data_IF_668322121427
#
_entry.id   IF_668322121427
#
_cell.length_a   1.000
_cell.length_b   1.000
_cell.length_c   1.000
_cell.angle_alpha   90.00
_cell.angle_beta   90.00
_cell.angle_gamma   90.00
#
_symmetry.space_group_name_H-M   'P 1'
#
loop_
_entity.id
_entity.type
_entity.pdbx_description
1 polymer ?
#
# COMPACT_ATOMS: atom_id res chain seq x y z
N UNK A 1 18.68 77.24 -19.99
CA UNK A 1 18.74 76.42 -18.60
C UNK A 1 17.64 74.78 -18.44
N UNK A 2 18.50 74.07 -18.61
CA UNK A 2 18.06 72.22 -18.61
C UNK A 2 17.06 71.94 -17.69
N UNK A 3 15.97 71.80 -17.30
CA UNK A 3 15.16 71.23 -16.05
C UNK A 3 15.33 69.40 -16.60
N UNK A 4 15.90 68.74 -15.48
CA UNK A 4 16.11 67.61 -15.39
C UNK A 4 14.70 67.26 -14.58
N UNK A 5 14.15 66.34 -15.22
CA UNK A 5 12.69 65.80 -14.75
C UNK A 5 13.65 64.63 -14.21
N UNK A 6 13.44 64.05 -13.24
CA UNK A 6 13.77 62.80 -12.24
C UNK A 6 12.61 61.84 -11.89
N UNK A 7 11.67 61.09 -12.74
CA UNK A 7 10.92 59.82 -12.44
C UNK A 7 11.72 59.42 -10.90
N UNK A 8 10.24 59.39 -10.03
CA UNK A 8 10.65 58.54 -9.24
C UNK A 8 9.51 57.52 -9.26
N UNK A 9 9.68 56.35 -9.69
CA UNK A 9 8.88 55.18 -10.05
C UNK A 9 8.98 54.40 -8.43
N UNK A 10 7.78 54.57 -7.67
CA UNK A 10 7.49 53.74 -6.36
C UNK A 10 7.43 52.58 -6.80
N UNK A 11 7.94 51.34 -6.59
CA UNK A 11 7.64 50.28 -6.90
C UNK A 11 7.00 49.56 -5.84
N UNK A 12 5.82 49.70 -5.76
CA UNK A 12 5.27 49.00 -4.47
C UNK A 12 4.70 47.43 -4.78
N UNK A 13 5.97 46.74 -4.26
CA UNK A 13 5.70 45.30 -4.33
C UNK A 13 4.42 44.88 -3.52
N UNK A 14 3.02 44.26 -4.27
CA UNK A 14 1.96 44.12 -3.16
C UNK A 14 3.06 42.64 -2.98
N UNK A 15 3.44 42.28 -1.75
CA UNK A 15 3.85 41.25 -0.88
C UNK A 15 2.27 41.26 -0.30
N UNK A 16 1.68 39.53 -1.44
CA UNK A 16 0.91 38.46 -0.35
C UNK A 16 1.31 38.70 1.06
N UNK A 17 0.80 39.40 1.77
CA UNK A 17 0.94 38.74 3.85
C UNK A 17 -0.16 37.50 3.71
N UNK A 18 0.83 36.01 3.76
CA UNK A 18 0.00 35.47 4.55
C UNK A 18 0.25 35.59 6.05
N UNK A 19 -1.24 35.10 6.38
CA UNK A 19 -1.94 35.48 8.11
C UNK A 19 -0.36 35.26 8.87
N UNK A 20 0.24 34.13 8.97
CA UNK A 20 1.40 33.80 9.78
C UNK A 20 2.32 34.43 9.07
N UNK A 21 3.17 35.47 10.46
CA UNK A 21 4.79 36.15 9.96
C UNK A 21 5.82 34.72 9.85
N UNK A 22 6.35 34.66 8.99
CA UNK A 22 7.15 33.81 8.34
C UNK A 22 8.80 33.69 8.59
N UNK A 23 9.13 35.27 9.88
CA UNK A 23 9.92 35.01 10.49
C UNK A 23 9.98 34.92 12.03
N UNK A 24 8.58 34.34 12.60
CA UNK A 24 8.31 33.84 13.63
C UNK A 24 9.02 31.91 13.62
N UNK A 25 8.72 31.81 12.26
CA UNK A 25 8.66 30.19 12.21
C UNK A 25 9.95 29.76 12.41
N UNK A 26 9.95 29.01 13.37
CA UNK A 26 11.01 28.17 13.62
C UNK A 26 11.79 27.00 12.53
N UNK A 27 12.99 26.91 11.95
CA UNK A 27 13.88 25.92 10.87
C UNK A 27 13.57 24.61 11.26
N UNK A 28 13.01 23.56 10.34
CA UNK A 28 13.37 22.29 10.83
C UNK A 28 13.86 22.11 9.51
N UNK A 29 14.18 20.70 9.47
CA UNK A 29 15.16 19.94 8.50
C UNK A 29 14.63 18.19 8.41
N UNK A 30 14.67 17.66 7.02
CA UNK A 30 14.71 16.19 7.54
C UNK A 30 14.94 15.87 8.17
N UNK A 31 14.75 14.46 8.91
CA UNK A 31 15.52 13.98 9.74
C UNK A 31 15.53 14.50 11.53
N UNK A 32 14.93 15.92 11.38
CA UNK A 32 14.55 16.46 12.91
C UNK A 32 13.98 15.49 13.44
N UNK A 33 14.10 15.37 14.98
CA UNK A 33 13.88 15.28 16.26
C UNK A 33 14.00 16.19 16.91
N UNK A 34 12.67 17.11 17.47
CA UNK A 34 12.73 17.83 18.72
C UNK A 34 11.71 18.18 19.54
N UNK A 35 12.05 18.64 20.73
CA UNK A 35 10.84 19.02 21.46
C UNK A 35 10.85 20.10 21.53
N UNK A 36 9.07 20.97 21.59
CA UNK A 36 8.58 21.69 21.33
C UNK A 36 7.46 22.14 22.29
N UNK A 37 6.87 23.38 22.18
CA UNK A 37 6.17 23.86 23.23
C UNK A 37 5.06 24.72 22.57
N UNK A 38 3.64 25.03 23.10
CA UNK A 38 2.92 25.74 22.54
C UNK A 38 2.16 26.57 24.08
N UNK A 39 3.22 26.31 25.09
CA UNK A 39 2.84 26.93 26.59
C UNK A 39 3.48 28.25 26.45
N UNK A 40 4.37 29.01 25.77
CA UNK A 40 4.80 30.07 25.61
C UNK A 40 4.31 30.46 24.74
N UNK A 41 3.79 31.35 24.30
CA UNK A 41 3.07 32.53 23.21
C UNK A 41 1.93 33.48 23.30
N UNK A 42 1.39 34.19 22.71
CA UNK A 42 0.36 34.74 22.68
C UNK A 42 -0.32 34.60 21.24
N UNK A 43 0.43 33.99 20.33
CA UNK A 43 -0.09 34.45 19.16
C UNK A 43 -1.12 33.27 18.68
N UNK A 44 -2.50 33.96 18.68
CA UNK A 44 -3.46 33.19 18.48
C UNK A 44 -3.47 33.82 17.13
N UNK A 45 -3.44 33.98 15.65
CA UNK A 45 -4.00 34.77 14.57
C UNK A 45 -5.21 34.41 13.29
N UNK A 46 -5.27 32.65 13.72
CA UNK A 46 -6.38 31.87 13.10
C UNK A 46 -7.72 31.99 13.95
N UNK A 47 -8.35 32.72 13.04
CA UNK A 47 -9.98 33.01 13.63
C UNK A 47 -11.09 32.20 13.13
N UNK A 48 -10.74 31.99 11.42
CA UNK A 48 -11.56 31.22 10.28
C UNK A 48 -11.42 29.53 10.52
N UNK A 49 -10.54 29.16 10.93
CA UNK A 49 -10.15 27.79 10.81
C UNK A 49 -9.04 27.67 10.20
N UNK A 50 -8.24 26.41 10.42
CA UNK A 50 -7.46 25.43 8.93
C UNK A 50 -8.24 25.38 7.88
N UNK A 51 -7.12 24.77 6.83
CA UNK A 51 -7.63 24.18 5.50
C UNK A 51 -9.21 24.37 5.18
N UNK A 52 -9.43 25.51 5.18
CA UNK A 52 -10.89 25.64 4.87
C UNK A 52 -11.75 25.37 5.30
N UNK A 53 -11.77 24.61 6.63
CA UNK A 53 -12.73 24.65 7.90
C UNK A 53 -13.45 25.88 8.09
N UNK A 54 -14.81 25.78 9.13
CA UNK A 54 -15.10 27.05 9.46
C UNK A 54 -14.72 26.89 10.88
N UNK A 55 -14.01 25.78 11.76
CA UNK A 55 -13.71 25.01 13.08
C UNK A 55 -12.94 26.76 13.68
N UNK A 56 -13.83 26.99 14.62
CA UNK A 56 -13.25 28.39 15.34
C UNK A 56 -12.72 28.07 16.72
N UNK A 57 -12.35 26.61 17.03
CA UNK A 57 -11.89 26.41 18.20
C UNK A 57 -10.16 25.88 18.34
N UNK A 58 -9.53 26.30 16.76
CA UNK A 58 -8.17 26.54 17.07
C UNK A 58 -8.07 27.91 17.82
N UNK A 59 -7.94 27.60 19.08
CA UNK A 59 -7.44 28.80 19.88
C UNK A 59 -6.80 28.62 20.89
N UNK A 60 -5.97 27.98 20.84
CA UNK A 60 -4.54 27.97 21.27
C UNK A 60 -3.67 28.84 20.73
N UNK A 61 -2.25 29.08 21.74
CA UNK A 61 -1.40 29.56 21.17
C UNK A 61 -0.42 28.74 19.89
N UNK A 62 -0.05 29.14 18.97
CA UNK A 62 0.19 28.44 17.38
C UNK A 62 1.81 28.53 17.59
N UNK A 63 2.10 27.19 17.46
CA UNK A 63 3.51 27.33 17.12
C UNK A 63 3.85 26.64 15.39
N UNK A 64 4.38 27.89 14.90
CA UNK A 64 4.96 27.67 13.66
C UNK A 64 6.48 27.45 13.70
N UNK A 65 6.43 26.24 12.68
CA UNK A 65 8.08 25.66 11.96
C UNK A 65 8.11 25.84 10.49
N UNK A 66 8.90 25.88 9.74
CA UNK A 66 9.45 26.28 8.17
C UNK A 66 10.20 24.86 8.06
N UNK A 67 10.32 24.38 6.66
CA UNK A 67 11.48 23.76 6.14
C UNK A 67 11.31 23.26 4.74
N UNK A 68 12.52 23.29 4.38
CA UNK A 68 12.45 23.37 2.55
C UNK A 68 12.84 21.54 1.96
N UNK A 69 12.47 21.50 0.92
CA UNK A 69 11.94 20.17 0.02
C UNK A 69 12.87 20.65 -1.16
N UNK A 70 14.04 20.51 -1.09
CA UNK A 70 14.96 20.49 -2.60
C UNK A 70 14.65 19.59 -4.05
N UNK A 71 14.30 18.76 -3.76
CA UNK A 71 13.44 17.80 -4.61
C UNK A 71 12.23 17.13 -3.94
N UNK A 72 11.79 16.73 -5.04
CA UNK A 72 10.25 16.24 -5.11
C UNK A 72 10.19 14.78 -4.22
N UNK A 73 9.64 14.58 -2.53
CA UNK A 73 9.64 13.41 -2.07
C UNK A 73 8.28 13.42 -1.00
N UNK A 74 8.66 12.56 -0.31
CA UNK A 74 7.72 11.82 0.83
C UNK A 74 7.99 12.49 1.83
N UNK A 75 7.08 13.48 2.72
CA UNK A 75 7.12 13.58 4.11
C UNK A 75 6.57 13.23 5.24
N UNK A 76 6.86 12.52 6.28
CA UNK A 76 5.83 12.26 7.57
C UNK A 76 6.81 13.16 8.52
N UNK A 77 5.53 13.57 9.12
CA UNK A 77 5.67 14.55 10.30
C UNK A 77 4.78 13.72 11.44
N UNK A 78 5.50 13.03 12.34
CA UNK A 78 4.71 13.19 13.63
C UNK A 78 4.73 13.51 14.65
N UNK A 79 3.78 14.16 16.11
CA UNK A 79 3.86 15.03 16.79
C UNK A 79 3.36 13.95 18.24
N UNK A 80 3.86 13.45 18.70
CA UNK A 80 3.62 12.68 20.21
C UNK A 80 3.74 13.90 21.59
N UNK A 81 3.84 12.82 22.90
CA UNK A 81 4.13 13.47 24.18
C UNK A 81 3.31 14.35 24.75
N UNK A 82 1.87 14.61 23.98
CA UNK A 82 1.44 15.65 24.27
C UNK A 82 0.36 15.48 25.70
N UNK A 83 0.11 16.55 26.44
CA UNK A 83 -0.81 16.25 28.05
C UNK A 83 -2.27 17.25 27.49
N UNK A 84 -2.20 17.75 26.16
CA UNK A 84 -3.34 18.40 25.68
C UNK A 84 -3.58 18.48 24.36
N UNK A 85 -5.22 18.43 24.06
CA UNK A 85 -5.40 18.22 22.21
C UNK A 85 -4.83 19.55 21.44
N UNK A 86 -3.26 18.95 20.94
CA UNK A 86 -2.68 20.08 20.09
C UNK A 86 -2.82 19.13 18.25
N UNK A 87 -3.11 19.78 17.46
CA UNK A 87 -3.12 19.52 16.15
C UNK A 87 -2.53 20.01 14.91
N UNK A 88 -2.14 19.59 14.17
CA UNK A 88 -1.21 19.72 12.78
C UNK A 88 -1.44 20.20 11.38
N UNK A 89 -1.12 21.41 11.50
CA UNK A 89 -1.51 21.68 9.92
C UNK A 89 -0.53 22.10 9.16
N UNK A 90 -0.62 21.60 7.96
CA UNK A 90 0.69 21.39 7.00
C UNK A 90 0.66 22.34 5.75
N UNK A 91 1.23 23.75 5.69
CA UNK A 91 0.69 24.60 4.81
C UNK A 91 1.70 24.92 3.89
N UNK A 92 1.26 25.47 2.47
CA UNK A 92 2.45 25.66 1.33
C UNK A 92 2.58 27.20 1.28
N UNK A 93 1.66 27.84 2.20
CA UNK A 93 2.19 29.36 2.11
C UNK A 93 2.02 29.57 3.95
N UNK A 94 2.18 30.94 3.83
CA UNK A 94 2.12 31.67 5.56
C UNK A 94 -0.06 31.81 5.19
N UNK A 95 -0.44 31.22 4.84
CA UNK A 95 -1.86 31.59 4.55
C UNK A 95 -2.54 29.82 5.33
N UNK A 96 -3.13 30.09 6.14
CA UNK A 96 -3.91 28.87 7.04
C UNK A 96 -4.94 28.13 5.58
N UNK A 97 -5.40 28.86 4.66
CA UNK A 97 -6.03 28.70 3.66
C UNK A 97 -5.38 27.74 2.83
N UNK A 98 -4.07 28.45 2.68
CA UNK A 98 -3.26 27.27 1.06
C UNK A 98 -2.40 25.97 2.20
N UNK A 99 -3.94 25.21 3.05
CA UNK A 99 -3.64 23.77 3.42
C UNK A 99 -2.66 22.68 2.43
N UNK A 100 -2.35 21.84 2.96
CA UNK A 100 -1.80 20.48 2.62
C UNK A 100 -2.47 19.25 3.01
N UNK A 101 -2.25 19.38 4.27
CA UNK A 101 -2.96 18.49 5.06
C UNK A 101 -2.44 19.21 6.39
N UNK A 102 -3.70 17.95 7.33
CA UNK A 102 -3.94 18.57 8.53
C UNK A 102 -3.94 17.16 8.89
N UNK A 103 -3.73 16.93 10.53
CA UNK A 103 -3.87 15.49 11.47
C UNK A 103 -4.63 16.41 12.99
N UNK A 104 -5.77 16.41 12.97
CA UNK A 104 -6.29 16.82 14.11
C UNK A 104 -7.25 15.45 14.91
N UNK A 105 -6.10 14.44 15.33
CA UNK A 105 -6.69 13.55 16.45
C UNK A 105 -7.22 13.91 17.36
N UNK A 106 -8.07 13.34 18.23
CA UNK A 106 -8.11 13.21 19.66
C UNK A 106 -6.90 13.42 20.52
N UNK A 107 -6.91 13.36 21.67
CA UNK A 107 -5.58 13.30 22.45
C UNK A 107 -5.64 11.73 22.99
N UNK A 108 -6.78 10.93 23.07
CA UNK A 108 -6.61 9.69 23.52
C UNK A 108 -5.70 8.81 22.54
N UNK A 109 -5.51 9.33 21.36
CA UNK A 109 -4.65 8.80 20.25
C UNK A 109 -3.27 9.17 20.69
N UNK A 110 -2.75 9.75 21.15
CA UNK A 110 -1.32 9.90 22.05
C UNK A 110 -0.39 10.48 20.73
N UNK A 111 -0.84 10.66 19.79
CA UNK A 111 -0.06 11.19 18.43
C UNK A 111 -1.02 11.70 17.65
N UNK A 112 -0.56 12.85 16.98
CA UNK A 112 -0.59 13.23 15.55
C UNK A 112 -0.07 12.69 14.31
N UNK A 113 -0.45 12.56 13.10
CA UNK A 113 0.67 12.47 12.27
C UNK A 113 -0.22 12.81 11.06
N UNK A 114 1.58 13.44 10.02
CA UNK A 114 0.77 13.77 8.77
C UNK A 114 1.74 13.16 7.25
N UNK A 115 1.34 12.29 6.60
CA UNK A 115 2.03 12.12 5.80
C UNK A 115 1.62 12.98 4.57
N UNK A 116 2.96 13.35 3.45
CA UNK A 116 2.42 14.00 2.26
C UNK A 116 3.58 14.18 1.48
N UNK A 117 3.17 13.93 0.26
CA UNK A 117 4.58 14.26 -1.14
C UNK A 117 4.41 15.88 -1.12
N UNK A 118 5.45 16.67 -1.60
CA UNK A 118 5.83 17.58 -1.39
C UNK A 118 6.63 17.77 -2.63
N UNK A 119 6.82 18.29 -3.21
CA UNK A 119 7.44 19.10 -4.80
C UNK A 119 8.65 19.98 -4.23
N UNK A 120 9.28 20.51 -4.61
CA UNK A 120 10.43 21.29 -4.56
C UNK A 120 10.00 22.70 -4.13
N UNK A 121 10.26 23.48 -2.78
CA UNK A 121 9.47 24.50 -2.28
C UNK A 121 9.90 24.33 -0.64
N UNK A 122 9.46 25.47 -0.01
CA UNK A 122 9.26 25.96 0.88
C UNK A 122 7.98 25.44 1.90
N UNK A 123 7.68 24.93 2.63
CA UNK A 123 6.71 24.40 3.66
C UNK A 123 6.33 25.36 4.86
N UNK A 124 4.99 25.11 5.89
CA UNK A 124 4.85 25.38 6.86
C UNK A 124 4.52 24.76 7.85
N UNK A 125 4.95 24.59 8.87
CA UNK A 125 3.83 23.51 9.64
C UNK A 125 3.39 24.20 11.03
N UNK A 126 1.93 24.39 11.33
CA UNK A 126 1.24 25.06 12.23
C UNK A 126 1.09 23.71 13.59
N UNK A 127 1.21 24.31 14.74
CA UNK A 127 0.83 23.57 15.73
C UNK A 127 -0.06 24.69 16.97
N UNK A 128 -1.47 24.12 16.71
CA UNK A 128 -2.02 24.66 17.48
C UNK A 128 -3.45 23.97 18.29
N UNK A 129 -3.65 24.61 19.58
CA UNK A 129 -4.25 23.49 20.45
C UNK A 129 -6.42 24.40 20.31
N UNK A 130 -6.74 22.67 20.46
CA UNK A 130 -8.43 22.69 20.23
C UNK A 130 -8.82 23.54 21.85
N UNK A 131 -9.92 24.52 21.81
CA UNK A 131 -10.02 25.44 22.56
C UNK A 131 -9.23 25.40 23.98
N UNK A 132 -8.22 26.32 23.45
CA UNK A 132 -7.19 27.32 24.02
C UNK A 132 -6.06 25.61 24.82
N UNK A 133 -6.36 24.35 24.36
CA UNK A 133 -5.19 23.74 24.74
C UNK A 133 -3.72 24.12 24.64
N UNK A 134 -2.89 23.55 25.47
CA UNK A 134 -1.37 23.90 25.21
C UNK A 134 -1.04 23.15 25.66
N UNK A 135 0.04 22.00 25.27
CA UNK A 135 1.23 21.35 25.67
C UNK A 135 2.64 21.62 25.14
N UNK A 136 3.55 20.51 25.78
CA UNK A 136 4.32 20.24 25.39
C UNK A 136 4.69 19.36 24.25
N UNK A 137 5.65 19.06 23.60
CA UNK A 137 5.43 17.87 22.56
C UNK A 137 6.69 17.07 22.24
N UNK A 138 6.38 16.22 21.43
CA UNK A 138 8.23 15.74 20.22
C UNK A 138 7.41 15.74 19.16
N UNK A 139 8.35 16.28 18.42
CA UNK A 139 8.08 16.46 16.85
C UNK A 139 8.71 15.75 15.96
N UNK A 140 8.59 15.09 15.21
CA UNK A 140 9.86 14.03 14.21
C UNK A 140 9.29 14.42 12.43
N UNK A 141 10.07 14.71 11.99
CA UNK A 141 10.35 15.18 10.73
C UNK A 141 10.63 14.26 9.83
N UNK A 142 10.50 13.46 9.34
CA UNK A 142 11.09 12.15 8.25
C UNK A 142 10.95 12.37 6.74
N UNK A 143 11.74 12.68 6.30
CA UNK A 143 11.54 12.98 4.66
C UNK A 143 12.27 11.80 3.98
N UNK A 144 11.79 10.90 3.20
CA UNK A 144 11.91 9.67 2.03
C UNK A 144 12.00 10.29 0.90
N UNK A 145 12.75 10.25 -0.38
CA UNK A 145 12.36 10.55 -1.70
C UNK A 145 11.79 9.37 -2.05
N UNK A 146 10.31 9.72 -2.74
CA UNK A 146 9.51 8.74 -3.32
C UNK A 146 9.91 7.99 -4.47
N UNK A 147 10.49 6.95 -4.06
CA UNK A 147 11.14 5.92 -4.98
C UNK A 147 10.14 4.68 -5.63
N UNK A 148 8.54 5.31 -6.08
CA UNK A 148 7.75 4.45 -6.36
C UNK A 148 7.95 3.21 -5.84
N UNK A 149 8.32 2.82 -4.39
CA UNK A 149 8.26 1.53 -4.64
C UNK A 149 7.20 1.61 -3.27
N UNK A 150 5.96 0.82 -3.16
CA UNK A 150 5.35 0.63 -2.06
C UNK A 150 5.40 0.10 -1.11
N UNK A 151 4.95 0.33 0.33
CA UNK A 151 5.16 -0.09 1.57
C UNK A 151 4.65 -2.09 1.38
N UNK A 152 5.45 -2.85 0.88
CA UNK A 152 5.07 -4.35 0.48
C UNK A 152 5.32 -5.40 1.87
N UNK A 153 6.16 -4.69 3.08
CA UNK A 153 6.03 -5.20 4.34
C UNK A 153 5.50 -5.08 4.91
N UNK A 154 4.22 -4.24 4.82
CA UNK A 154 3.01 -3.80 5.25
C UNK A 154 2.03 -4.55 4.29
N UNK A 155 2.22 -5.46 3.71
CA UNK A 155 1.11 -5.77 2.41
C UNK A 155 0.29 -6.63 3.53
N UNK A 156 -1.06 -6.34 3.56
CA UNK A 156 -1.85 -7.88 4.09
C UNK A 156 -2.05 -9.09 3.00
N UNK A 157 -1.75 -10.00 3.50
CA UNK A 157 -1.94 -11.44 3.05
C UNK A 157 -3.75 -11.48 2.47
N UNK A 158 -3.74 -11.65 1.17
CA UNK A 158 -4.88 -12.09 0.54
C UNK A 158 -4.84 -13.48 0.05
N UNK A 159 -5.35 -14.57 0.74
CA UNK A 159 -5.71 -15.65 0.14
C UNK A 159 -6.69 -15.97 -0.58
N UNK A 160 -6.27 -17.02 -1.86
CA UNK A 160 -7.22 -17.43 -2.89
C UNK A 160 -8.82 -17.70 -2.03
N UNK A 161 -9.61 -16.89 -2.68
CA UNK A 161 -10.92 -16.81 -2.29
C UNK A 161 -11.70 -16.12 -1.01
N UNK A 162 -10.67 -15.34 -0.62
CA UNK A 162 -10.93 -14.56 0.54
C UNK A 162 -11.17 -13.70 0.21
N UNK A 163 -12.35 -12.50 0.77
CA UNK A 163 -12.61 -11.00 0.62
C UNK A 163 -12.34 -10.09 2.27
N UNK A 164 -11.13 -9.44 2.15
CA UNK A 164 -11.19 -8.57 2.87
C UNK A 164 -11.90 -7.06 2.91
N UNK A 165 -11.93 -6.24 3.83
CA UNK A 165 -12.67 -5.01 4.08
C UNK A 165 -12.23 -4.26 4.72
N UNK A 166 -11.80 -3.06 4.38
CA UNK A 166 -11.01 -1.68 5.28
C UNK A 166 -11.12 0.08 5.14
N UNK A 167 -10.30 0.44 5.22
CA UNK A 167 -10.45 1.70 4.51
C UNK A 167 -8.59 2.36 4.32
N UNK A 168 -9.24 3.11 3.10
CA UNK A 168 -7.57 2.97 2.58
C UNK A 168 -6.91 4.74 3.36
N UNK A 169 -7.72 5.15 4.04
CA UNK A 169 -7.93 6.64 4.84
C UNK A 169 -6.55 6.71 5.75
N UNK A 170 -6.01 4.91 6.48
CA UNK A 170 -5.42 4.81 7.81
C UNK A 170 -4.02 4.51 6.67
N UNK A 171 -3.74 4.22 5.53
CA UNK A 171 -2.93 3.72 4.30
C UNK A 171 -1.76 5.22 4.92
N UNK A 172 -0.54 4.94 4.03
CA UNK A 172 0.14 5.76 3.72
C UNK A 172 0.23 5.84 2.24
N UNK A 173 0.18 6.99 1.73
CA UNK A 173 1.01 7.31 0.15
C UNK A 173 2.44 7.02 0.30
N UNK A 174 2.94 6.37 -0.58
CA UNK A 174 4.39 6.13 -0.78
C UNK A 174 4.82 6.62 -2.39
N UNK A 175 3.34 6.85 -3.34
CA UNK A 175 3.32 6.22 -4.80
C UNK A 175 2.98 7.99 -5.28
N UNK A 176 4.02 8.40 -6.28
CA UNK A 176 3.46 9.70 -7.15
C UNK A 176 4.46 9.64 -8.26
N UNK A 177 3.22 9.20 -9.41
CA UNK A 177 3.47 9.43 -10.98
C UNK A 177 2.03 7.99 -11.40
N UNK A 178 2.45 7.64 -12.51
CA UNK A 178 2.03 6.73 -13.08
C UNK A 178 2.42 5.21 -12.92
N UNK A 179 1.57 4.21 -12.62
CA UNK A 179 2.12 3.28 -12.44
C UNK A 179 1.66 2.51 -13.99
N UNK A 180 1.18 1.57 -14.55
CA UNK A 180 1.45 1.21 -16.27
C UNK A 180 0.08 1.38 -16.25
N UNK A 181 -0.40 2.82 -16.39
CA UNK A 181 -0.91 3.99 -17.06
C UNK A 181 -0.83 5.13 -17.55
N UNK A 182 -1.59 6.06 -17.81
CA UNK A 182 -1.18 7.16 -18.20
C UNK A 182 -1.47 8.45 -17.35
N UNK A 183 -1.81 8.25 -16.28
CA UNK A 183 -2.13 9.18 -15.14
C UNK A 183 -1.14 9.56 -13.80
N UNK A 184 -0.63 10.47 -13.65
CA UNK A 184 0.05 10.55 -13.00
C UNK A 184 -0.30 11.28 -11.52
N UNK A 185 -1.51 11.25 -11.31
CA UNK A 185 -2.31 11.83 -10.41
C UNK A 185 -2.90 10.90 -9.11
N UNK A 186 -1.94 10.14 -8.55
CA UNK A 186 -1.97 8.93 -7.68
C UNK A 186 -1.74 9.63 -6.13
N UNK A 187 -2.39 10.83 -5.02
CA UNK A 187 -2.17 11.04 -4.28
C UNK A 187 -2.51 10.82 -3.21
N UNK A 188 -3.43 9.99 -3.47
CA UNK A 188 -4.07 9.24 -2.18
C UNK A 188 -3.59 8.20 -1.37
N UNK A 189 -3.67 7.88 -0.44
CA UNK A 189 -3.08 6.62 0.57
C UNK A 189 -3.67 5.20 0.39
N UNK A 190 -2.15 4.74 -0.12
CA UNK A 190 -2.41 3.20 -0.76
C UNK A 190 -3.07 2.36 0.50
N UNK A 191 -3.30 1.26 0.34
CA UNK A 191 -3.62 -0.13 0.47
C UNK A 191 -3.19 -1.50 -0.16
N UNK A 192 -1.81 -2.18 0.07
CA UNK A 192 -1.81 -2.96 -0.07
C UNK A 192 -1.83 -4.43 0.24
N UNK A 193 -2.35 -4.84 -0.78
CA UNK A 193 -1.98 -6.36 -1.01
C UNK A 193 -0.97 -7.74 -0.89
N UNK A 194 -0.94 -8.60 -0.19
CA UNK A 194 -0.25 -9.98 -1.36
C UNK A 194 -0.84 -10.96 -1.35
N UNK A 195 -0.68 -11.82 -2.73
CA UNK A 195 -1.58 -12.60 -3.08
C UNK A 195 -0.07 -13.75 -3.48
N UNK A 196 -0.22 -14.95 -3.19
CA UNK A 196 0.57 -16.05 -3.35
C UNK A 196 -0.08 -16.87 -4.63
N UNK A 197 0.65 -17.15 -6.29
CA UNK A 197 0.02 -17.55 -7.12
C UNK A 197 0.64 -19.20 -6.83
N UNK A 198 0.19 -20.46 -7.04
CA UNK A 198 1.26 -21.55 -6.87
C UNK A 198 1.61 -21.93 -8.05
N UNK A 199 0.39 -21.83 -9.06
CA UNK A 199 0.80 -22.64 -10.70
C UNK A 199 -0.10 -21.74 -11.67
N UNK A 200 0.68 -21.43 -12.37
CA UNK A 200 -0.13 -20.83 -13.99
C UNK A 200 -1.06 -20.69 -14.10
N UNK A 201 -1.89 -20.08 -13.92
CA UNK A 201 -3.53 -19.49 -13.50
C UNK A 201 -4.15 -18.63 -13.87
N UNK A 202 -5.60 -18.27 -14.37
CA UNK A 202 -6.37 -17.19 -14.06
C UNK A 202 -6.40 -16.70 -12.67
N UNK A 203 -6.04 -15.31 -12.50
CA UNK A 203 -6.86 -14.90 -11.00
C UNK A 203 -7.39 -13.53 -11.43
N UNK A 204 -8.93 -13.57 -10.28
CA UNK A 204 -9.58 -12.95 -10.59
C UNK A 204 -9.60 -11.74 -10.00
N UNK A 205 -9.59 -10.09 -9.76
CA UNK A 205 -9.62 -9.40 -8.67
C UNK A 205 -10.89 -8.42 -8.72
N UNK A 206 -11.18 -8.08 -7.29
CA UNK A 206 -12.48 -7.27 -7.58
C UNK A 206 -12.79 -6.12 -5.99
N UNK A 207 -12.35 -5.05 -6.49
CA UNK A 207 -12.53 -4.13 -5.62
C UNK A 207 -13.80 -3.62 -5.75
N UNK A 208 -14.46 -3.61 -4.59
CA UNK A 208 -16.13 -2.62 -4.44
C UNK A 208 -15.82 -2.06 -2.88
N UNK A 209 -17.34 -1.37 -2.77
CA UNK A 209 -17.50 -0.55 -2.02
C UNK A 209 -16.91 0.71 -1.68
N UNK A 210 -16.26 1.17 -2.86
CA UNK A 210 -15.79 2.98 -2.72
C UNK A 210 -16.60 3.52 -2.30
N UNK A 211 -16.73 5.08 -1.76
CA UNK A 211 -17.20 6.17 -1.32
C UNK A 211 -16.02 7.39 -1.64
N UNK A 212 -15.38 6.39 -2.57
CA UNK A 212 -14.24 7.92 -3.12
C UNK A 212 -13.76 6.95 -4.32
N UNK A 213 -12.78 7.72 -5.37
CA UNK A 213 -12.28 7.31 -6.56
C UNK A 213 -10.74 6.81 -6.07
N UNK A 214 -10.74 5.08 -6.29
CA UNK A 214 -9.88 4.34 -5.89
C UNK A 214 -9.72 3.33 -7.27
N UNK A 215 -8.69 3.60 -7.24
CA UNK A 215 -8.02 2.66 -9.13
C UNK A 215 -7.18 1.43 -7.85
N UNK A 216 -7.16 0.02 -8.97
CA UNK A 216 -6.62 -1.13 -8.63
C UNK A 216 -5.63 -1.50 -10.04
N UNK A 217 -4.41 -1.81 -8.77
CA UNK A 217 -3.05 -1.79 -9.66
C UNK A 217 -2.67 -3.14 -9.07
N UNK A 218 -2.06 -3.79 -10.28
CA UNK A 218 -1.55 -5.48 -10.16
C UNK A 218 0.17 -5.22 -10.37
N UNK A 219 1.06 -5.53 -9.47
CA UNK A 219 2.56 -5.74 -9.48
C UNK A 219 2.88 -6.74 -9.15
N UNK A 220 3.99 -7.15 -10.40
CA UNK A 220 4.63 -8.43 -10.63
C UNK A 220 6.38 -8.63 -9.44
N UNK A 221 6.35 -7.08 -8.93
CA UNK A 221 7.83 -6.86 -7.88
C UNK A 221 7.21 -6.05 -6.87
N UNK A 222 7.95 -5.74 -6.04
CA UNK A 222 7.10 -4.13 -4.89
C UNK A 222 8.12 -3.28 -5.83
N UNK A 223 7.83 -2.79 -6.67
CA UNK A 223 7.90 -1.42 -7.40
C UNK A 223 6.08 -1.05 -8.51
N UNK A 224 6.20 0.15 -8.37
CA UNK A 224 5.03 0.66 -9.07
C UNK A 224 5.55 0.57 -10.63
N UNK A 225 6.75 0.03 -11.28
CA UNK A 225 7.10 0.17 -12.56
C UNK A 225 6.96 -1.55 -13.05
N UNK A 226 7.23 -2.06 -11.87
CA UNK A 226 6.37 -3.70 -12.50
C UNK A 226 5.11 -4.15 -12.24
N UNK A 227 4.14 -2.62 -12.78
CA UNK A 227 2.65 -2.72 -13.37
C UNK A 227 2.85 -4.01 -14.19
N UNK A 228 1.62 -4.50 -14.02
CA UNK A 228 1.18 -5.94 -15.12
C UNK A 228 -0.10 -5.67 -16.03
N UNK A 229 -1.01 -5.45 -14.48
CA UNK A 229 -2.79 -5.19 -14.89
C UNK A 229 -2.90 -4.08 -14.00
N UNK A 230 -4.13 -3.47 -14.64
CA UNK A 230 -4.74 -2.20 -13.78
C UNK A 230 -6.12 -2.28 -14.04
N UNK A 231 -6.97 -1.29 -13.41
CA UNK A 231 -8.46 -1.26 -13.36
C UNK A 231 -7.79 0.19 -13.10
N UNK A 232 -8.63 1.13 -13.40
CA UNK A 232 -9.27 2.57 -12.77
C UNK A 232 -10.85 3.39 -13.42
N UNK A 233 -11.51 2.87 -12.80
CA UNK A 233 -13.06 3.73 -13.65
C UNK A 233 -13.05 4.42 -12.62
N UNK A 234 -13.28 5.61 -13.21
CA UNK A 234 -13.71 7.01 -12.10
C UNK A 234 -14.80 6.55 -11.40
N UNK A 235 -14.75 7.56 -10.20
CA UNK A 235 -16.13 7.46 -9.21
C UNK A 235 -15.93 6.28 -7.99
N UNK A 236 -16.84 6.25 -7.80
CA UNK A 236 -17.30 4.52 -6.82
C UNK A 236 -17.56 3.26 -7.41
N UNK A 237 -16.81 3.26 -9.12
CA UNK A 237 -17.18 2.33 -9.54
C UNK A 237 -16.27 0.91 -9.54
N UNK A 238 -16.80 -0.38 -9.28
CA UNK A 238 -16.54 -1.19 -9.48
C UNK A 238 -14.66 -1.49 -9.96
N UNK A 239 -13.55 -1.97 -9.36
CA UNK A 239 -12.28 -2.26 -9.62
C UNK A 239 -12.66 -3.88 -10.60
N UNK A 240 -11.66 -3.88 -11.65
CA UNK A 240 -11.65 -5.44 -11.84
C UNK A 240 -10.75 -5.76 -12.61
N UNK A 241 -9.92 -6.87 -12.36
CA UNK A 241 -8.25 -7.11 -12.85
C UNK A 241 -9.01 -8.69 -13.28
N UNK A 242 -8.84 -9.53 -14.70
CA UNK A 242 -8.49 -10.41 -14.59
C UNK A 242 -7.51 -10.71 -15.68
N UNK A 243 -6.90 -11.62 -15.21
CA UNK A 243 -5.38 -12.16 -16.03
C UNK A 243 -4.75 -13.48 -15.98
N UNK A 244 -3.59 -13.92 -16.64
CA UNK A 244 -3.29 -15.11 -16.31
C UNK A 244 -1.36 -15.27 -15.77
N UNK A 245 -1.76 -15.24 -15.02
CA UNK A 245 -0.51 -15.10 -13.96
C UNK A 245 0.64 -16.59 -13.83
N UNK A 246 1.93 -16.65 -13.76
CA UNK A 246 2.42 -17.49 -13.96
C UNK A 246 2.78 -17.78 -12.19
N UNK A 247 3.21 -18.93 -12.04
CA UNK A 247 3.78 -19.24 -10.27
C UNK A 247 4.70 -17.97 -9.53
N UNK A 248 4.41 -17.93 -8.36
CA UNK A 248 4.54 -16.53 -7.76
C UNK A 248 4.10 -15.46 -6.36
N UNK A 249 4.60 -14.56 -6.66
CA UNK A 249 4.22 -13.38 -5.52
C UNK A 249 3.88 -11.86 -6.10
N UNK A 250 2.88 -11.83 -5.72
CA UNK A 250 2.15 -10.30 -6.76
C UNK A 250 1.77 -9.59 -5.45
N UNK A 251 1.72 -8.01 -5.71
CA UNK A 251 1.10 -7.40 -5.16
C UNK A 251 0.43 -6.55 -5.84
N UNK A 252 -1.27 -6.01 -5.18
CA UNK A 252 -2.06 -5.26 -5.47
C UNK A 252 -2.16 -4.02 -4.29
N UNK A 253 -1.97 -2.98 -5.54
CA UNK A 253 -2.46 -1.59 -4.44
C UNK A 253 -3.89 -1.12 -4.97
N UNK A 254 -4.57 -0.65 -4.04
CA UNK A 254 -5.62 0.01 -3.96
C UNK A 254 -5.14 1.57 -3.67
N UNK A 255 -5.18 2.55 -4.79
CA UNK A 255 -4.74 3.77 -4.45
C UNK A 255 -5.74 4.61 -5.06
N UNK A 256 -5.40 6.11 -4.24
CA UNK A 256 -6.94 7.18 -4.40
C UNK A 256 -6.46 8.17 -5.82
N UNK A 257 -7.53 8.00 -6.45
CA UNK A 257 -7.44 9.49 -7.20
C UNK A 257 -7.47 10.91 -7.04
N UNK A 258 -6.65 12.02 -7.15
CA UNK A 258 -6.51 12.93 -6.46
C UNK A 258 -6.66 13.37 -5.02
N UNK A 259 -5.93 12.41 -4.08
CA UNK A 259 -5.88 12.13 -2.79
C UNK A 259 -6.95 12.00 -2.08
N UNK A 260 -7.87 11.05 -2.99
CA UNK A 260 -8.91 10.30 -2.64
C UNK A 260 -8.78 9.32 -1.51
N UNK A 261 -9.65 9.27 -0.36
CA UNK A 261 -9.37 8.03 0.60
C UNK A 261 -11.02 7.36 0.58
N UNK A 262 -10.56 6.04 0.53
CA UNK A 262 -12.08 5.34 0.62
C UNK A 262 -12.64 3.94 1.51
N UNK A 263 -13.18 4.03 2.00
CA UNK A 263 -13.77 2.38 1.90
C UNK A 263 -13.36 1.22 0.81
N UNK A 264 -12.92 0.14 1.48
CA UNK A 264 -13.08 -0.98 0.09
C UNK A 264 -13.65 -2.46 0.63
N UNK A 265 -14.36 -3.30 -0.29
CA UNK A 265 -13.99 -4.65 -0.65
C UNK A 265 -13.28 -5.32 -1.55
N UNK A 266 -12.07 -5.94 -0.86
CA UNK A 266 -11.11 -6.50 -2.07
C UNK A 266 -11.18 -7.92 -1.95
N UNK A 267 -11.54 -8.67 -3.17
CA UNK A 267 -11.77 -10.08 -3.35
C UNK A 267 -10.61 -10.58 -4.32
N UNK A 268 -10.14 -11.95 -3.88
CA UNK A 268 -9.19 -12.22 -5.04
C UNK A 268 -9.57 -13.57 -5.05
N UNK A 269 -10.17 -14.06 -6.08
CA UNK A 269 -10.47 -15.55 -7.14
C UNK A 269 -9.11 -16.10 -7.93
N UNK A 270 -9.26 -17.31 -7.72
CA UNK A 270 -8.31 -17.99 -8.84
C UNK A 270 -8.71 -19.09 -8.52
N UNK A 271 -8.66 -19.77 -10.29
CA UNK A 271 -8.87 -21.47 -10.78
C UNK A 271 -7.67 -21.71 -9.93
N UNK A 272 -8.42 -22.68 -8.45
CA UNK A 272 -7.29 -23.66 -8.18
C UNK A 272 -7.97 -24.92 -8.90
N UNK A 273 -6.61 -25.13 -9.67
CA UNK A 273 -6.48 -26.39 -10.36
C UNK A 273 -6.60 -27.43 -9.00
N UNK A 274 -8.05 -27.78 -8.87
CA UNK A 274 -8.60 -28.86 -7.85
C UNK A 274 -8.37 -30.01 -8.58
N UNK A 275 -8.54 -30.07 -9.76
CA UNK A 275 -8.30 -31.44 -11.01
C UNK A 275 -7.40 -32.34 -10.45
N UNK A 276 -7.56 -33.18 -9.99
CA UNK A 276 -6.39 -33.79 -9.50
C UNK A 276 -6.02 -34.69 -11.14
N UNK A 277 -5.24 -34.89 -11.78
CA UNK A 277 -4.99 -36.01 -12.55
C UNK A 277 -5.64 -37.17 -13.04
N UNK A 278 -7.17 -37.00 -13.73
CA UNK A 278 -7.96 -38.37 -13.68
C UNK A 278 -7.19 -39.69 -14.21
N UNK A 279 -7.24 -40.39 -13.38
CA UNK A 279 -6.71 -41.98 -13.35
C UNK A 279 -6.95 -42.32 -14.68
N UNK A 280 -8.47 -42.04 -15.48
CA UNK A 280 -8.62 -43.08 -16.63
C UNK A 280 -7.70 -42.12 -17.87
N UNK A 281 -7.27 -41.10 -18.08
CA UNK A 281 -6.40 -40.53 -18.60
C UNK A 281 -4.58 -40.92 -18.19
N UNK A 282 -4.63 -42.22 -17.18
CA UNK A 282 -3.26 -42.66 -17.18
C UNK A 282 -2.74 -43.33 -18.26
N UNK A 283 -1.47 -43.38 -18.48
CA UNK A 283 -0.59 -44.68 -18.79
C UNK A 283 -1.33 -45.64 -18.87
N UNK A 284 -2.04 -46.69 -19.44
CA UNK A 284 -2.30 -47.90 -19.43
C UNK A 284 -1.15 -49.00 -19.84
N UNK A 285 -0.98 -49.64 -18.87
CA UNK A 285 0.01 -50.76 -19.42
C UNK A 285 -0.17 -52.03 -18.78
N UNK A 286 -0.43 -52.79 -20.24
CA UNK A 286 -0.89 -54.26 -20.42
C UNK A 286 0.19 -55.05 -19.48
N UNK A 287 0.20 -55.75 -18.38
CA UNK A 287 1.22 -56.97 -17.68
C UNK A 287 0.55 -58.52 -18.04
N UNK A 288 0.97 -59.23 -18.59
CA UNK A 288 0.67 -60.38 -18.81
C UNK A 288 1.78 -61.88 -18.01
N UNK A 289 1.04 -62.52 -17.02
CA UNK A 289 1.78 -63.05 -15.92
C UNK A 289 0.85 -64.88 -15.88
N UNK A 290 1.50 -66.26 -15.07
CA UNK A 290 1.12 -67.05 -15.22
C UNK A 290 -0.24 -67.02 -14.14
N UNK A 291 -0.56 -66.22 -13.50
CA UNK A 291 -1.66 -65.74 -12.71
C UNK A 291 -0.60 -65.82 -11.24
N UNK A 292 0.61 -66.04 -11.13
CA UNK A 292 1.71 -66.65 -9.93
C UNK A 292 2.35 -65.03 -9.94
N UNK A 293 2.57 -64.53 -11.05
CA UNK A 293 3.95 -63.53 -11.07
C UNK A 293 3.93 -62.69 -11.24
N UNK A 294 2.09 -61.37 -11.86
CA UNK A 294 1.88 -60.38 -12.27
C UNK A 294 2.69 -59.23 -11.67
N UNK A 295 3.61 -59.20 -12.71
CA UNK A 295 4.84 -57.89 -11.77
C UNK A 295 4.61 -56.51 -12.42
N UNK A 296 3.89 -55.66 -11.79
CA UNK A 296 4.36 -53.96 -11.96
C UNK A 296 5.42 -53.52 -11.56
N UNK A 297 6.51 -53.50 -12.46
CA UNK A 297 8.12 -53.00 -12.29
C UNK A 297 7.70 -51.29 -12.86
N UNK A 298 8.02 -50.85 -12.46
CA UNK A 298 7.59 -49.03 -12.51
C UNK A 298 8.90 -48.21 -11.70
N UNK A 299 9.66 -47.39 -12.26
CA UNK A 299 10.45 -46.41 -11.65
C UNK A 299 9.53 -45.00 -12.01
N UNK A 300 8.85 -44.19 -11.02
CA UNK A 300 8.77 -43.13 -11.03
C UNK A 300 9.83 -42.07 -11.05
N UNK A 301 9.90 -41.42 -12.32
CA UNK A 301 10.78 -39.87 -12.44
C UNK A 301 9.93 -38.89 -12.14
N UNK A 302 10.16 -38.45 -10.55
CA UNK A 302 9.41 -36.79 -10.57
C UNK A 302 9.10 -35.95 -11.75
N UNK A 303 8.40 -35.27 -11.99
CA UNK A 303 8.87 -33.83 -13.05
C UNK A 303 9.71 -32.93 -11.88
N UNK A 304 10.24 -32.36 -13.08
CA UNK A 304 11.26 -31.38 -12.13
C UNK A 304 10.49 -30.38 -11.49
N UNK A 305 11.27 -30.32 -9.60
CA UNK A 305 10.40 -29.59 -8.89
C UNK A 305 9.33 -30.18 -8.07
N UNK A 306 9.05 -31.58 -8.65
CA UNK A 306 8.46 -32.22 -7.23
C UNK A 306 9.24 -33.37 -6.74
N UNK A 307 8.68 -34.09 -5.62
CA UNK A 307 9.33 -35.38 -5.26
C UNK A 307 8.52 -36.01 -4.67
N UNK A 308 8.73 -37.54 -5.23
CA UNK A 308 8.24 -38.50 -5.10
C UNK A 308 8.06 -38.92 -3.63
N UNK A 309 6.72 -39.14 -3.40
CA UNK A 309 6.02 -39.57 -2.03
C UNK A 309 5.84 -41.17 -1.48
N UNK A 310 5.06 -41.53 -1.89
CA UNK A 310 4.87 -43.01 -2.18
C UNK A 310 3.49 -43.67 -2.85
N UNK A 311 3.34 -44.63 -3.35
CA UNK A 311 2.81 -45.81 -4.34
C UNK A 311 1.62 -46.25 -2.92
N UNK A 312 0.75 -45.61 -3.91
CA UNK A 312 -0.70 -46.24 -3.05
C UNK A 312 -1.82 -47.27 -4.05
N UNK A 313 -2.58 -47.94 -3.62
CA UNK A 313 -3.64 -48.47 -4.11
C UNK A 313 -5.03 -48.32 -3.58
N UNK A 314 -5.95 -47.59 -4.03
CA UNK A 314 -6.78 -46.90 -3.25
C UNK A 314 -6.13 -45.85 -2.39
N UNK A 315 -6.29 -46.57 -1.18
CA UNK A 315 -5.64 -45.64 -0.02
C UNK A 315 -4.59 -46.18 1.23
N UNK A 316 -4.47 -47.90 0.41
CA UNK A 316 -3.30 -48.53 0.82
C UNK A 316 -1.92 -47.71 0.32
N UNK A 317 -1.18 -47.73 1.49
CA UNK A 317 0.60 -47.67 0.73
C UNK A 317 1.02 -48.81 0.19
N UNK A 318 1.69 -48.55 -0.94
CA UNK A 318 2.15 -49.93 -1.58
C UNK A 318 3.58 -50.05 -1.19
N UNK A 319 4.34 -48.49 -1.44
CA UNK A 319 5.86 -48.63 -1.10
C UNK A 319 6.52 -46.68 -1.14
N UNK A 320 7.63 -46.40 -0.37
CA UNK A 320 7.66 -45.43 -0.60
C UNK A 320 9.20 -44.73 -1.15
N UNK A 321 9.14 -46.32 -1.87
CA UNK A 321 10.30 -46.16 -2.96
C UNK A 321 9.80 -45.70 -4.18
N UNK A 322 10.45 -44.71 -5.11
CA UNK A 322 9.85 -43.99 -6.37
C UNK A 322 10.30 -45.58 -7.33
N UNK A 323 11.29 -46.65 -7.16
CA UNK A 323 10.95 -47.77 -8.04
C UNK A 323 10.69 -48.48 -7.38
N UNK A 324 9.66 -49.41 -7.70
CA UNK A 324 8.86 -50.09 -7.55
C UNK A 324 8.84 -51.64 -8.23
N UNK A 325 8.55 -52.56 -7.21
CA UNK A 325 8.30 -53.84 -8.11
C UNK A 325 7.02 -54.72 -6.96
N UNK A 326 5.78 -54.66 -7.85
CA UNK A 326 4.75 -55.15 -7.41
C UNK A 326 4.42 -56.10 -7.70
N UNK A 327 3.60 -57.27 -6.98
CA UNK A 327 3.29 -58.40 -7.48
C UNK A 327 1.75 -58.79 -7.20
N UNK A 328 1.02 -59.02 -8.04
CA UNK A 328 -0.45 -59.34 -8.23
C UNK A 328 -1.04 -60.65 -8.17
N UNK A 329 -1.31 -61.39 -6.79
CA UNK A 329 -1.68 -62.86 -6.99
C UNK A 329 -3.28 -62.98 -7.96
N UNK A 330 -3.85 -62.21 -8.48
CA UNK A 330 -4.96 -62.88 -9.26
C UNK A 330 -4.87 -61.41 -10.45
N UNK A 331 -5.49 -62.29 -11.46
CA UNK A 331 -5.75 -61.25 -12.62
C UNK A 331 -6.70 -59.69 -12.44
N UNK A 332 -7.08 -58.60 -12.64
CA UNK A 332 -7.49 -58.00 -12.18
C UNK A 332 -7.11 -56.40 -12.72
N UNK A 333 -8.19 -55.57 -12.81
CA UNK A 333 -7.56 -54.15 -12.85
C UNK A 333 -6.77 -53.89 -11.51
N UNK A 334 -6.13 -52.96 -11.38
CA UNK A 334 -5.07 -52.33 -10.78
C UNK A 334 -5.31 -50.85 -10.43
N UNK A 335 -5.91 -50.05 -9.77
CA UNK A 335 -5.59 -48.32 -9.74
C UNK A 335 -4.33 -48.32 -8.96
N UNK A 336 -3.11 -48.26 -9.47
CA UNK A 336 -2.07 -47.63 -8.75
C UNK A 336 -1.66 -46.43 -9.07
N UNK A 337 -1.53 -45.49 -8.11
CA UNK A 337 -1.01 -44.42 -8.15
C UNK A 337 0.27 -43.88 -7.52
N UNK A 338 0.50 -42.96 -8.12
CA UNK A 338 2.38 -42.45 -7.48
C UNK A 338 1.69 -41.00 -6.85
N UNK A 339 1.98 -40.76 -5.75
CA UNK A 339 1.59 -39.60 -4.61
C UNK A 339 2.90 -38.67 -4.88
N UNK A 340 2.92 -37.65 -5.27
CA UNK A 340 4.67 -36.73 -5.16
C UNK A 340 3.76 -35.63 -4.86
N UNK A 341 4.61 -34.60 -4.27
CA UNK A 341 4.49 -32.95 -3.46
C UNK A 341 5.19 -32.16 -4.43
N UNK A 342 4.96 -31.12 -4.43
CA UNK A 342 5.64 -29.92 -4.98
C UNK A 342 6.39 -29.51 -4.20
N UNK A 343 7.55 -29.40 -4.15
CA UNK A 343 8.94 -29.29 -3.50
C UNK A 343 8.93 -27.97 -3.19
N UNK A 344 8.60 -26.48 -3.61
CA UNK A 344 8.28 -25.34 -3.60
C UNK A 344 7.42 -25.01 -2.16
N UNK A 345 6.30 -25.82 -2.58
CA UNK A 345 5.31 -25.71 -1.39
C UNK A 345 4.86 -26.21 -0.29
N UNK A 346 5.54 -27.29 0.14
CA UNK A 346 5.52 -28.55 0.81
C UNK A 346 3.93 -29.11 0.72
#
# INVERSE_FOLDING_TARGET
MKHFFTFLLWYVSLQVYGQFDPLTATPIQCGNQLEGTTTVGCHNVVSAGYCGSNYNQYTGPEKLYKFTITTPQNVSIKMAGMSADLDMFLLRSTSPADCIAESSLPLTSGYEYIGAYLEAGTYYLVIDGWSNAVSDYKLALNCAPSTGIPLCNFAENLSCGQTLTGDTKSGINQIQGPYCNQFCNYGGNEKIFKIEVPFKTIVNLSATGFVADLDMFLLSACDRNACIAYSGKSGVNSENISVTLNQGTYYIVLDGYVNSASTYSITYTCQQNTTPLNCNDAIVTNYSGDGSNLRFNYIFTAPQGYTFLRWKYNTTILSTSSNVHLLFNASGNYNICAEYLEVATG
#
